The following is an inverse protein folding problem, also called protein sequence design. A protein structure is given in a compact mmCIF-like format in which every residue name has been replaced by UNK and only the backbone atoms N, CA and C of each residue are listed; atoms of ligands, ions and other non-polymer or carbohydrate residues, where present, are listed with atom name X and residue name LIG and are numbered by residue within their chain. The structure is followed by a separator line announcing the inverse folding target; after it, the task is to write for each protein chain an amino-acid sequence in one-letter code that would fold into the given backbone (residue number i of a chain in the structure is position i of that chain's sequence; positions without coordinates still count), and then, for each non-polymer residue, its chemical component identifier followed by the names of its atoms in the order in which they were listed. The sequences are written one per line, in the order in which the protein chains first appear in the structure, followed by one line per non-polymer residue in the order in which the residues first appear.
data_IF_331157197822
#
_entry.id   IF_331157197822
#
_cell.length_a   1.000
_cell.length_b   1.000
_cell.length_c   1.000
_cell.angle_alpha   90.00
_cell.angle_beta   90.00
_cell.angle_gamma   90.00
#
_symmetry.space_group_name_H-M   'P 1'
#
loop_
_entity.id
_entity.type
_entity.pdbx_description
1 polymer ?
#
# COMPACT_ATOMS: atom_id res chain seq x y z
N UNK A 1 -59.50 -21.81 60.84
CA UNK A 1 -59.18 -20.21 61.11
C UNK A 1 -57.69 -19.86 61.25
N UNK A 2 -57.87 -18.40 61.35
CA UNK A 2 -56.50 -17.67 61.53
C UNK A 2 -56.34 -16.93 59.86
N UNK A 3 -56.84 -15.75 59.43
CA UNK A 3 -57.02 -15.02 58.89
C UNK A 3 -55.55 -14.25 58.85
N UNK A 4 -55.25 -13.33 57.96
CA UNK A 4 -54.59 -12.09 57.52
C UNK A 4 -53.67 -11.60 58.79
N UNK A 5 -52.03 -11.01 58.36
CA UNK A 5 -52.00 -9.80 57.91
C UNK A 5 -50.39 -9.28 57.30
N UNK A 6 -50.80 -8.63 56.35
CA UNK A 6 -49.59 -7.98 55.41
C UNK A 6 -48.53 -7.51 56.32
N UNK A 7 -47.27 -7.70 55.77
CA UNK A 7 -45.95 -6.43 55.55
C UNK A 7 -45.42 -6.49 54.66
N UNK A 8 -45.46 -5.73 53.67
CA UNK A 8 -44.74 -5.57 53.12
C UNK A 8 -44.09 -4.33 52.98
N UNK A 9 -42.50 -4.77 53.08
CA UNK A 9 -41.24 -4.05 53.47
C UNK A 9 -41.25 -2.92 52.19
N UNK A 10 -41.39 -1.98 51.68
CA UNK A 10 -41.12 -0.68 51.17
C UNK A 10 -39.81 -0.61 50.98
N UNK A 11 -38.98 -1.18 49.82
CA UNK A 11 -37.40 -1.40 49.65
C UNK A 11 -37.16 -0.02 49.05
N UNK A 12 -36.53 0.87 49.80
CA UNK A 12 -36.16 2.52 49.44
C UNK A 12 -34.72 2.20 47.96
N UNK A 13 -35.33 2.08 46.66
CA UNK A 13 -34.28 2.25 45.66
C UNK A 13 -33.31 3.87 46.21
N UNK A 14 -32.24 3.67 46.58
CA UNK A 14 -31.63 4.80 46.11
C UNK A 14 -31.05 4.33 44.82
N UNK A 15 -31.24 5.63 44.28
CA UNK A 15 -30.96 5.98 43.00
C UNK A 15 -29.35 6.70 43.31
N UNK A 16 -28.61 6.11 43.16
CA UNK A 16 -26.75 6.55 43.40
C UNK A 16 -27.40 7.09 41.53
N UNK A 17 -26.83 8.17 41.21
CA UNK A 17 -26.48 9.11 39.94
C UNK A 17 -24.85 8.77 40.04
N UNK A 18 -24.38 7.34 39.63
CA UNK A 18 -22.91 7.28 39.29
C UNK A 18 -23.36 8.23 38.25
N UNK A 19 -22.95 9.32 37.60
CA UNK A 19 -22.06 9.77 36.76
C UNK A 19 -20.80 9.00 35.84
N UNK A 20 -21.25 8.07 35.62
CA UNK A 20 -20.04 7.29 34.98
C UNK A 20 -19.24 8.39 34.07
N UNK A 21 -18.33 8.97 34.46
CA UNK A 21 -16.81 9.72 33.75
C UNK A 21 -16.47 8.89 32.65
N UNK A 22 -17.01 8.80 31.44
CA UNK A 22 -16.59 7.99 30.37
C UNK A 22 -15.09 8.71 29.98
N UNK A 23 -14.39 8.32 30.50
CA UNK A 23 -13.04 8.97 30.29
C UNK A 23 -12.67 8.66 28.80
N UNK A 24 -13.02 9.59 27.84
CA UNK A 24 -12.60 9.42 26.63
C UNK A 24 -10.75 9.02 26.07
N UNK A 25 -10.67 8.08 26.43
CA UNK A 25 -9.21 7.89 25.77
C UNK A 25 -8.60 8.25 24.94
N UNK A 26 -8.07 8.90 25.16
CA UNK A 26 -7.09 10.28 24.25
C UNK A 26 -5.94 9.40 23.07
N UNK A 27 -6.42 8.44 23.54
CA UNK A 27 -5.47 7.36 23.04
C UNK A 27 -5.55 7.13 21.38
N UNK A 28 -6.70 7.51 20.60
CA UNK A 28 -6.67 7.64 19.34
C UNK A 28 -6.13 8.61 18.05
N UNK A 29 -5.15 9.31 18.54
CA UNK A 29 -4.26 10.11 17.53
C UNK A 29 -3.03 9.23 17.63
N UNK A 30 -2.44 8.42 18.41
CA UNK A 30 -1.25 8.34 18.54
C UNK A 30 -1.28 7.00 17.46
N UNK A 31 -2.41 5.96 17.46
CA UNK A 31 -2.27 5.38 16.03
C UNK A 31 -2.71 5.37 14.41
N UNK A 32 -2.83 6.71 14.63
CA UNK A 32 -2.70 7.14 12.81
C UNK A 32 -2.02 7.65 12.23
N UNK A 33 -0.79 8.28 13.55
CA UNK A 33 0.17 9.17 13.23
C UNK A 33 1.28 8.27 12.92
N UNK A 34 1.17 6.82 13.57
CA UNK A 34 1.50 5.59 13.46
C UNK A 34 1.06 5.17 11.92
N UNK A 35 0.53 4.93 11.91
CA UNK A 35 -0.21 4.37 10.16
C UNK A 35 0.36 5.05 9.33
N UNK A 36 0.37 6.46 9.37
CA UNK A 36 0.97 7.01 8.36
C UNK A 36 2.39 7.52 8.22
N UNK A 37 3.29 7.31 8.86
CA UNK A 37 4.50 7.17 8.95
C UNK A 37 5.03 5.80 8.45
N UNK A 38 3.87 4.11 8.80
CA UNK A 38 4.60 3.15 8.55
C UNK A 38 4.18 3.01 6.61
N UNK A 39 2.92 3.83 6.71
CA UNK A 39 2.76 4.04 4.87
C UNK A 39 3.84 4.87 4.02
N UNK A 40 4.48 5.92 5.04
CA UNK A 40 5.55 6.15 4.31
C UNK A 40 6.25 5.46 4.26
N UNK A 41 7.08 4.96 5.36
CA UNK A 41 8.23 4.11 5.28
C UNK A 41 8.04 3.11 3.90
N UNK A 42 7.18 2.51 4.21
CA UNK A 42 7.13 1.31 3.25
C UNK A 42 7.06 2.71 1.78
N UNK A 43 6.28 2.84 1.34
CA UNK A 43 6.88 3.91 -0.01
C UNK A 43 7.98 3.93 -0.04
N UNK A 44 8.55 4.56 1.13
CA UNK A 44 10.34 4.86 0.53
C UNK A 44 10.65 3.55 0.28
N UNK A 45 10.64 2.54 0.72
CA UNK A 45 10.98 1.18 0.50
C UNK A 45 10.73 0.96 -0.99
N UNK A 46 9.42 0.27 -1.12
CA UNK A 46 9.00 -0.18 -2.42
C UNK A 46 9.76 0.82 -3.42
N UNK A 47 9.63 2.22 -3.58
CA UNK A 47 10.17 3.29 -4.47
C UNK A 47 12.33 2.09 -4.52
N UNK A 48 12.37 1.87 -3.67
CA UNK A 48 13.77 1.84 -3.69
C UNK A 48 14.15 0.77 -4.39
N UNK A 49 13.28 -0.25 -3.90
CA UNK A 49 13.12 -1.75 -4.34
C UNK A 49 12.84 -1.84 -6.63
N UNK A 50 11.54 -0.50 -6.49
CA UNK A 50 11.78 -0.66 -7.67
C UNK A 50 12.55 0.10 -8.81
N UNK A 51 13.59 1.01 -8.19
CA UNK A 51 14.67 1.77 -8.87
C UNK A 51 15.92 0.40 -8.65
N UNK A 52 15.80 0.07 -8.25
CA UNK A 52 16.84 -1.31 -8.03
C UNK A 52 17.04 -2.77 -9.36
N UNK A 53 15.46 -2.91 -9.11
CA UNK A 53 15.02 -3.50 -10.40
C UNK A 53 14.93 -3.02 -11.48
N UNK A 54 14.51 -1.48 -11.77
CA UNK A 54 14.67 -0.75 -12.81
C UNK A 54 16.13 -1.26 -14.00
N UNK A 55 17.00 -0.85 -12.68
CA UNK A 55 18.78 -0.47 -12.91
C UNK A 55 19.02 -1.93 -13.21
N UNK A 56 18.70 -3.24 -12.83
CA UNK A 56 19.59 -4.35 -13.02
C UNK A 56 18.81 -5.15 -14.44
N UNK A 57 17.56 -4.36 -14.52
CA UNK A 57 17.07 -5.07 -15.89
C UNK A 57 17.26 -3.47 -16.81
N UNK A 58 17.88 -2.18 -16.83
CA UNK A 58 18.25 -1.55 -18.07
C UNK A 58 19.50 -2.06 -18.36
N UNK A 59 19.97 -2.83 -17.81
CA UNK A 59 21.72 -3.55 -18.11
C UNK A 59 21.81 -4.64 -18.90
N UNK A 60 20.77 -5.69 -19.17
CA UNK A 60 20.31 -6.53 -19.79
C UNK A 60 19.50 -6.57 -21.38
N UNK A 61 20.11 -6.89 -21.83
CA UNK A 61 19.34 -7.28 -23.70
C UNK A 61 18.24 -8.33 -23.29
N UNK A 62 16.84 -7.65 -24.14
CA UNK A 62 15.61 -8.56 -23.19
C UNK A 62 15.58 -9.84 -23.90
N UNK A 63 15.13 -10.99 -23.27
CA UNK A 63 14.88 -12.15 -23.76
C UNK A 63 14.66 -12.25 -24.94
N UNK A 64 14.60 -13.12 -25.84
CA UNK A 64 14.03 -13.75 -27.35
C UNK A 64 12.77 -14.66 -26.72
N UNK A 65 12.88 -15.01 -25.76
CA UNK A 65 11.09 -15.59 -25.04
C UNK A 65 10.34 -14.44 -25.17
N UNK A 66 10.28 -13.47 -25.10
CA UNK A 66 9.38 -11.94 -24.67
C UNK A 66 8.82 -12.22 -25.99
N UNK A 67 7.51 -12.10 -25.54
CA UNK A 67 6.34 -11.54 -26.94
C UNK A 67 6.75 -11.08 -27.65
N UNK A 68 7.15 -9.20 -27.02
CA UNK A 68 6.83 -7.94 -27.95
C UNK A 68 8.54 -8.13 -29.10
N UNK A 69 9.65 -9.11 -28.58
CA UNK A 69 10.32 -9.54 -29.12
C UNK A 69 10.39 -10.38 -30.10
N UNK A 70 9.72 -11.07 -30.11
CA UNK A 70 9.03 -12.51 -31.23
C UNK A 70 8.44 -12.07 -32.11
N UNK A 71 7.17 -10.99 -31.89
CA UNK A 71 6.86 -9.83 -32.94
C UNK A 71 7.78 -8.92 -33.75
N UNK A 72 8.56 -8.58 -33.00
CA UNK A 72 9.37 -8.02 -33.80
C UNK A 72 10.01 -8.45 -34.78
N UNK A 73 10.74 -9.61 -34.27
CA UNK A 73 10.76 -11.04 -35.49
C UNK A 73 10.18 -10.63 -37.19
N UNK A 74 9.25 -10.95 -36.29
CA UNK A 74 8.13 -11.51 -37.27
C UNK A 74 7.86 -10.54 -38.34
N UNK A 75 8.00 -8.82 -37.51
CA UNK A 75 8.42 -7.88 -38.50
C UNK A 75 9.13 -7.10 -39.28
N UNK A 76 10.17 -8.25 -39.27
CA UNK A 76 11.40 -8.35 -39.94
C UNK A 76 12.30 -7.43 -39.41
N UNK A 77 12.49 -7.15 -38.01
CA UNK A 77 13.40 -6.98 -37.10
C UNK A 77 14.35 -7.88 -37.09
N UNK A 78 15.72 -7.51 -37.11
CA UNK A 78 16.95 -8.31 -37.01
C UNK A 78 17.52 -8.18 -35.59
N UNK A 79 18.29 -8.95 -34.87
CA UNK A 79 18.97 -8.69 -33.82
C UNK A 79 20.07 -8.38 -33.72
N UNK A 80 20.46 -6.94 -33.33
CA UNK A 80 22.15 -6.28 -33.38
C UNK A 80 21.48 -4.79 -34.73
N UNK A 81 20.32 -4.73 -35.39
CA UNK A 81 20.27 -3.94 -35.89
C UNK A 81 19.59 -2.98 -35.26
N UNK A 82 19.27 -1.70 -36.21
CA UNK A 82 18.67 -0.45 -35.21
C UNK A 82 17.36 -0.57 -36.43
N UNK A 83 15.98 0.04 -35.22
CA UNK A 83 14.75 0.34 -36.06
C UNK A 83 15.29 1.75 -37.38
N UNK A 84 13.84 1.23 -37.97
CA UNK A 84 14.04 2.18 -39.67
C UNK A 84 14.37 1.86 -40.59
N UNK A 85 13.66 2.40 -41.37
CA UNK A 85 13.96 2.26 -43.32
C UNK A 85 15.42 1.54 -43.48
N UNK A 86 16.07 2.70 -42.79
CA UNK A 86 17.62 2.95 -42.79
C UNK A 86 18.65 2.27 -41.94
N UNK A 87 17.91 1.71 -40.92
CA UNK A 87 18.64 1.54 -39.55
C UNK A 87 18.47 2.87 -38.99
N UNK A 88 18.24 4.28 -39.20
CA UNK A 88 18.58 5.26 -38.56
C UNK A 88 18.18 5.66 -37.15
N UNK A 89 17.55 4.55 -36.38
CA UNK A 89 17.14 4.48 -35.47
C UNK A 89 17.91 4.32 -34.45
N UNK A 90 17.72 4.42 -32.83
CA UNK A 90 18.72 4.28 -31.76
C UNK A 90 18.75 2.85 -31.51
N UNK A 91 20.21 2.02 -31.56
CA UNK A 91 19.82 0.67 -30.61
C UNK A 91 20.51 1.24 -29.52
N UNK A 92 20.21 2.22 -28.68
CA UNK A 92 20.54 1.98 -27.46
C UNK A 92 19.60 2.45 -26.17
N UNK A 93 19.20 2.31 -25.10
CA UNK A 93 17.79 2.80 -24.66
C UNK A 93 18.66 3.65 -24.17
N UNK A 94 16.95 4.88 -24.33
CA UNK A 94 17.69 5.98 -23.61
C UNK A 94 17.57 5.92 -22.10
N UNK A 95 18.40 6.71 -21.71
CA UNK A 95 18.58 7.02 -19.90
C UNK A 95 17.11 7.44 -19.27
N UNK A 96 17.59 7.37 -18.18
CA UNK A 96 16.41 7.59 -17.31
C UNK A 96 16.76 8.52 -15.71
N UNK A 97 15.89 9.57 -15.97
CA UNK A 97 16.47 10.15 -14.50
C UNK A 97 14.81 10.07 -13.55
N UNK A 98 15.31 9.72 -12.49
CA UNK A 98 14.46 9.44 -11.59
C UNK A 98 14.39 10.21 -10.43
N UNK A 99 13.00 11.24 -11.09
CA UNK A 99 12.71 12.77 -10.27
C UNK A 99 11.96 12.21 -9.13
N UNK A 100 12.43 12.10 -7.93
CA UNK A 100 11.38 11.79 -6.54
C UNK A 100 10.73 13.45 -6.32
N UNK A 101 9.33 13.13 -6.03
CA UNK A 101 8.41 14.41 -5.26
C UNK A 101 8.31 13.81 -3.91
#
# INVERSE_FOLDING_TARGET
MNSSKVLHKLSSFQITSSTASVSYSSNKKSKAQNRHEQKKLKRERDQIEEDQQTLERFGSAIPQSNIGFKLLKQMGYTPGSTLGKQGSGRAEPVGLDMRRG
#
